data_IF_394860321985
#
_entry.id   IF_394860321985
#
_cell.length_a   1.000
_cell.length_b   1.000
_cell.length_c   1.000
_cell.angle_alpha   90.00
_cell.angle_beta   90.00
_cell.angle_gamma   90.00
#
_symmetry.space_group_name_H-M   'P 1'
#
loop_
_entity.id
_entity.type
_entity.pdbx_description
1 polymer ?
#
# COMPACT_ATOMS: atom_id res chain seq x y z
N UNK A 1 48.11 9.94 -2.33
CA UNK A 1 47.15 9.28 -1.20
C UNK A 1 46.14 10.32 -0.90
N UNK A 2 45.02 9.67 -1.31
CA UNK A 2 43.50 10.57 -0.62
C UNK A 2 43.79 10.63 0.46
N UNK A 3 43.28 11.73 1.30
CA UNK A 3 42.85 11.23 2.93
C UNK A 3 41.45 11.16 2.55
N UNK A 4 40.99 9.79 3.09
CA UNK A 4 39.09 9.64 3.65
C UNK A 4 39.05 10.17 5.04
N UNK A 5 38.70 11.82 4.29
CA UNK A 5 38.22 12.58 5.69
C UNK A 5 36.68 11.72 6.48
N UNK A 6 37.03 10.69 7.83
CA UNK A 6 36.05 10.71 8.20
C UNK A 6 36.26 10.89 9.88
N UNK A 7 35.46 12.35 9.81
CA UNK A 7 35.38 13.19 10.84
C UNK A 7 34.22 13.90 10.59
N UNK A 8 33.53 14.49 11.78
CA UNK A 8 32.56 15.76 11.97
C UNK A 8 32.17 16.62 11.11
N UNK A 9 33.63 16.95 10.11
CA UNK A 9 33.19 17.81 8.77
C UNK A 9 32.97 16.97 7.73
N UNK A 10 33.22 15.61 7.41
CA UNK A 10 32.64 15.22 6.59
C UNK A 10 31.17 15.14 6.66
N UNK A 11 30.87 14.62 7.75
CA UNK A 11 28.96 14.64 8.35
C UNK A 11 28.77 16.20 7.99
N UNK A 12 29.06 16.52 8.61
CA UNK A 12 28.85 18.19 8.04
C UNK A 12 28.32 18.52 6.53
N UNK A 13 29.22 18.47 5.95
CA UNK A 13 29.58 18.04 4.28
C UNK A 13 28.45 17.99 3.46
N UNK A 14 28.16 16.43 3.80
CA UNK A 14 27.04 15.30 3.81
C UNK A 14 25.55 16.14 3.79
N UNK A 15 25.40 16.10 4.82
CA UNK A 15 24.23 16.41 5.41
C UNK A 15 23.32 17.91 4.93
N UNK A 16 24.66 19.21 4.80
CA UNK A 16 24.61 20.24 3.50
C UNK A 16 24.13 19.57 2.29
N UNK A 17 24.85 19.25 1.53
CA UNK A 17 24.80 18.51 0.10
C UNK A 17 23.31 17.81 0.05
N UNK A 18 22.93 16.79 1.05
CA UNK A 18 21.74 16.43 1.17
C UNK A 18 20.26 17.32 1.45
N UNK A 19 20.73 18.44 1.89
CA UNK A 19 19.51 19.68 2.15
C UNK A 19 19.42 20.27 0.99
N UNK A 20 20.63 20.82 0.04
CA UNK A 20 20.69 21.59 -1.31
C UNK A 20 20.20 21.27 -2.12
N UNK A 21 20.45 19.32 -2.41
CA UNK A 21 18.95 18.82 -2.90
C UNK A 21 18.12 18.21 -3.13
N UNK A 22 17.34 18.52 -1.78
CA UNK A 22 15.97 18.37 -1.41
C UNK A 22 15.01 19.79 -1.52
N UNK A 23 15.98 21.14 -1.34
CA UNK A 23 15.63 22.33 -1.67
C UNK A 23 15.61 22.56 -3.06
N UNK A 24 16.90 21.72 -3.63
CA UNK A 24 16.65 22.33 -5.39
C UNK A 24 15.46 21.59 -6.02
N UNK A 25 15.38 20.59 -5.71
CA UNK A 25 14.36 19.58 -6.00
C UNK A 25 12.85 20.24 -5.79
N UNK A 26 12.40 20.58 -4.45
CA UNK A 26 11.16 21.11 -4.53
C UNK A 26 10.72 22.31 -4.69
N UNK A 27 12.23 23.52 -4.80
CA UNK A 27 12.08 24.89 -6.06
C UNK A 27 11.73 24.53 -7.55
N UNK A 28 13.01 23.76 -8.05
CA UNK A 28 12.48 23.47 -9.46
C UNK A 28 10.87 22.30 -9.73
N UNK A 29 10.68 21.77 -8.62
CA UNK A 29 9.29 21.27 -8.87
C UNK A 29 8.14 22.01 -8.86
N UNK A 30 8.31 23.52 -7.75
CA UNK A 30 7.44 24.69 -7.76
C UNK A 30 7.59 25.20 -9.21
N UNK A 31 8.43 25.52 -9.54
CA UNK A 31 8.84 26.34 -10.76
C UNK A 31 8.26 25.68 -11.89
N UNK A 32 8.61 24.28 -12.05
CA UNK A 32 8.35 24.07 -13.88
C UNK A 32 7.12 23.08 -13.57
N UNK A 33 6.91 21.96 -12.78
CA UNK A 33 6.03 21.10 -12.67
C UNK A 33 7.08 19.80 -12.25
N UNK A 34 6.09 18.83 -11.56
CA UNK A 34 7.12 17.12 -12.04
C UNK A 34 7.13 17.06 -12.63
N UNK A 35 6.36 16.98 -13.82
CA UNK A 35 6.44 16.53 -15.21
C UNK A 35 7.92 16.56 -15.81
N UNK A 36 8.55 17.86 -15.78
CA UNK A 36 9.30 18.36 -16.26
C UNK A 36 10.85 18.38 -15.27
N UNK A 37 10.63 18.24 -13.97
CA UNK A 37 11.46 17.61 -12.81
C UNK A 37 12.40 16.31 -13.33
N UNK A 38 13.75 17.20 -12.74
CA UNK A 38 14.90 15.59 -13.90
C UNK A 38 15.83 15.69 -12.99
N UNK A 39 16.21 14.62 -12.49
CA UNK A 39 17.59 14.32 -12.00
C UNK A 39 19.00 15.37 -12.08
N UNK A 40 19.10 15.81 -13.29
CA UNK A 40 20.04 16.33 -13.72
C UNK A 40 19.84 18.01 -13.63
N UNK A 41 18.53 18.26 -13.60
CA UNK A 41 18.20 20.24 -13.76
C UNK A 41 18.36 19.91 -11.25
N UNK A 42 18.03 18.80 -10.46
CA UNK A 42 18.35 18.24 -9.43
C UNK A 42 19.87 19.06 -9.18
N UNK A 43 20.72 18.09 -9.90
CA UNK A 43 22.30 17.95 -9.59
C UNK A 43 23.00 19.45 -9.88
N UNK A 44 21.85 20.06 -11.03
CA UNK A 44 23.15 21.21 -11.59
C UNK A 44 22.37 22.51 -10.68
N UNK A 45 21.51 22.58 -10.05
CA UNK A 45 20.95 23.31 -8.92
C UNK A 45 21.33 23.12 -8.12
N UNK A 46 21.25 22.05 -7.11
CA UNK A 46 22.05 22.22 -6.10
C UNK A 46 23.91 22.29 -6.39
N UNK A 47 24.57 22.40 -7.40
CA UNK A 47 25.89 22.06 -7.38
C UNK A 47 26.79 20.95 -7.06
N UNK A 48 25.65 19.33 -7.75
CA UNK A 48 26.21 18.39 -7.20
C UNK A 48 26.26 17.72 -8.13
N UNK A 49 27.27 16.79 -8.46
CA UNK A 49 27.04 15.68 -9.40
C UNK A 49 26.18 14.31 -9.16
N UNK A 50 25.47 14.27 -10.37
CA UNK A 50 24.35 13.26 -10.02
C UNK A 50 24.37 11.93 -9.61
N UNK A 51 25.78 11.37 -9.75
CA UNK A 51 26.25 10.14 -8.69
C UNK A 51 25.62 10.28 -7.22
N UNK A 52 26.32 12.04 -6.49
CA UNK A 52 25.79 11.94 -5.11
C UNK A 52 24.44 11.91 -4.98
N UNK A 53 22.91 12.21 -5.91
CA UNK A 53 22.22 12.01 -5.86
C UNK A 53 21.76 10.43 -5.72
N UNK A 54 22.29 9.81 -6.71
CA UNK A 54 22.24 8.09 -6.58
C UNK A 54 22.47 7.49 -5.42
N UNK A 55 23.26 7.48 -5.09
CA UNK A 55 23.91 7.34 -3.87
C UNK A 55 22.66 7.31 -2.73
N UNK A 56 22.19 8.35 -2.84
CA UNK A 56 20.98 8.57 -1.72
C UNK A 56 18.96 8.11 -1.95
N UNK A 57 19.07 8.66 -3.20
CA UNK A 57 17.90 8.52 -3.93
C UNK A 57 18.02 7.91 -5.01
N UNK A 58 16.86 6.61 -5.61
CA UNK A 58 17.10 6.25 -6.57
C UNK A 58 16.33 6.42 -7.49
N UNK A 59 15.41 7.70 -7.98
CA UNK A 59 14.50 8.26 -8.61
C UNK A 59 14.47 9.77 -7.81
N UNK A 60 13.87 10.60 -8.92
CA UNK A 60 13.65 12.03 -8.75
C UNK A 60 11.78 12.29 -7.57
N UNK A 61 11.51 11.04 -7.94
CA UNK A 61 10.37 10.89 -6.82
C UNK A 61 10.81 10.55 -5.49
N UNK A 62 11.54 9.62 -5.53
CA UNK A 62 12.25 9.79 -4.03
C UNK A 62 13.02 11.31 -3.25
N UNK A 63 13.47 11.88 -4.22
CA UNK A 63 14.17 13.08 -3.81
C UNK A 63 13.35 14.08 -3.33
N UNK A 64 11.88 14.03 -4.27
CA UNK A 64 11.25 14.97 -3.98
C UNK A 64 10.12 14.54 -2.40
N UNK A 65 9.62 13.30 -2.85
CA UNK A 65 9.23 12.65 -1.40
C UNK A 65 9.63 12.75 -0.22
N UNK A 66 11.15 12.84 0.09
CA UNK A 66 12.04 13.42 1.28
C UNK A 66 11.95 15.10 1.38
N UNK A 67 11.85 15.53 0.59
CA UNK A 67 11.72 17.08 0.75
C UNK A 67 10.28 17.57 1.40
N UNK A 68 9.03 16.57 0.42
CA UNK A 68 7.78 17.18 1.30
C UNK A 68 7.61 16.50 2.40
N UNK A 69 8.48 15.53 2.81
CA UNK A 69 8.51 14.83 3.98
C UNK A 69 9.23 16.07 5.12
N UNK A 70 9.92 16.22 5.24
CA UNK A 70 10.68 17.10 5.28
C UNK A 70 9.73 18.60 5.77
N UNK A 71 8.89 19.21 4.92
CA UNK A 71 8.56 20.31 5.03
C UNK A 71 7.41 20.00 6.05
N UNK A 72 6.53 19.00 5.57
CA UNK A 72 5.42 18.55 6.40
C UNK A 72 5.69 18.22 7.90
N UNK A 73 6.59 18.03 7.81
CA UNK A 73 7.42 17.78 9.60
C UNK A 73 7.30 18.68 10.63
N UNK A 74 7.42 19.89 9.90
CA UNK A 74 7.55 21.15 10.23
C UNK A 74 6.43 21.76 10.87
N UNK A 75 5.15 21.52 10.20
CA UNK A 75 3.78 21.92 10.15
C UNK A 75 3.22 21.25 11.06
N UNK A 76 3.54 20.05 11.44
CA UNK A 76 2.52 19.42 12.44
C UNK A 76 3.03 18.95 14.05
N UNK A 77 2.02 20.57 14.76
CA UNK A 77 2.20 20.65 15.74
C UNK A 77 0.34 20.28 16.40
N UNK A 78 0.07 18.68 17.13
CA UNK A 78 -1.00 18.34 17.48
C UNK A 78 -1.18 18.90 18.88
N UNK A 79 -2.09 19.68 19.58
CA UNK A 79 -2.04 19.57 20.99
C UNK A 79 -2.97 18.24 21.32
N UNK A 80 -2.91 17.36 22.73
CA UNK A 80 -3.37 16.78 22.72
C UNK A 80 -4.77 17.07 23.98
N UNK A 81 -6.34 17.97 23.51
CA UNK A 81 -6.49 18.49 24.32
C UNK A 81 -7.02 17.59 25.58
N UNK A 82 -7.45 16.38 25.02
CA UNK A 82 -7.83 15.64 26.21
C UNK A 82 -9.60 15.39 25.33
N UNK A 83 -10.02 16.18 24.61
CA UNK A 83 -11.62 16.43 23.68
C UNK A 83 -11.61 15.48 22.07
N UNK A 84 -11.93 14.45 21.69
CA UNK A 84 -11.75 13.80 20.61
C UNK A 84 -12.21 14.74 19.89
N UNK A 85 -13.19 15.24 20.25
CA UNK A 85 -13.79 16.00 19.36
C UNK A 85 -13.46 17.26 18.36
N UNK A 86 -12.48 17.76 19.52
CA UNK A 86 -12.03 19.54 19.33
C UNK A 86 -10.63 18.81 18.68
N UNK A 87 -10.04 17.60 19.03
CA UNK A 87 -8.38 17.20 18.51
C UNK A 87 -8.80 17.30 17.42
N UNK A 88 -9.89 16.03 16.81
CA UNK A 88 -10.18 14.81 15.33
C UNK A 88 -10.63 16.44 14.33
N UNK A 89 -11.11 17.61 14.90
CA UNK A 89 -11.13 18.98 13.66
C UNK A 89 -9.95 19.37 14.02
N UNK A 90 -9.29 19.58 14.86
CA UNK A 90 -7.91 20.36 14.63
C UNK A 90 -6.81 19.43 13.83
N UNK A 91 -6.88 18.26 13.74
CA UNK A 91 -6.45 17.60 12.60
C UNK A 91 -6.86 17.28 11.43
N UNK A 92 -7.93 17.41 11.06
CA UNK A 92 -8.86 17.29 9.46
C UNK A 92 -8.49 18.44 8.97
N UNK A 93 -8.44 19.88 10.13
CA UNK A 93 -8.37 21.34 9.79
C UNK A 93 -6.55 21.59 9.58
N UNK A 94 -5.68 21.10 10.18
CA UNK A 94 -4.84 20.76 9.68
C UNK A 94 -4.16 20.15 8.37
N UNK A 95 -4.85 19.05 8.18
CA UNK A 95 -4.93 18.51 6.80
C UNK A 95 -4.95 19.28 5.83
N UNK A 96 -6.13 19.32 5.84
CA UNK A 96 -6.71 20.86 4.90
C UNK A 96 -5.81 21.66 4.36
N UNK A 97 -5.68 22.48 5.37
CA UNK A 97 -4.85 23.65 5.18
C UNK A 97 -3.41 23.76 4.60
N UNK A 98 -2.67 22.60 4.47
CA UNK A 98 -1.65 21.65 4.05
C UNK A 98 -1.97 21.17 3.02
N UNK A 99 -2.85 20.44 2.38
CA UNK A 99 -3.27 19.84 1.42
C UNK A 99 -3.69 21.00 0.51
N UNK A 100 -4.03 21.93 0.67
CA UNK A 100 -4.95 23.49 0.18
C UNK A 100 -3.67 24.71 -0.24
N UNK A 101 -2.31 24.34 0.74
CA UNK A 101 -1.22 25.37 0.03
C UNK A 101 -1.26 25.05 -1.16
N UNK A 102 -0.79 26.05 -2.40
CA UNK A 102 -0.07 26.05 -3.41
C UNK A 102 1.07 25.77 -3.23
N UNK A 103 1.96 25.77 -2.32
CA UNK A 103 3.47 25.45 -2.51
C UNK A 103 3.69 24.02 -2.07
N UNK A 104 2.74 23.14 -1.80
CA UNK A 104 2.94 21.81 -1.27
C UNK A 104 2.16 20.73 -2.18
N UNK A 105 0.49 21.29 -1.97
CA UNK A 105 -0.68 20.55 -2.02
C UNK A 105 -0.78 19.72 -3.81
N UNK A 106 -0.38 20.69 -5.06
CA UNK A 106 -0.11 20.26 -6.06
C UNK A 106 1.21 19.56 -6.24
N UNK A 107 2.53 19.45 -5.00
CA UNK A 107 3.22 18.66 -5.29
C UNK A 107 3.43 16.89 -4.96
N UNK A 108 2.21 17.02 -3.98
CA UNK A 108 1.76 15.80 -2.86
C UNK A 108 0.74 15.17 -3.64
N UNK A 109 -0.22 16.03 -4.83
CA UNK A 109 -0.53 15.03 -5.58
C UNK A 109 0.01 14.31 -6.85
N UNK A 110 1.09 15.67 -7.31
CA UNK A 110 2.10 14.81 -8.17
C UNK A 110 2.88 13.28 -8.02
N UNK A 111 3.16 13.58 -6.57
CA UNK A 111 3.82 12.51 -6.54
C UNK A 111 2.70 10.95 -6.31
N UNK A 112 1.74 11.59 -5.64
CA UNK A 112 0.73 10.27 -5.52
C UNK A 112 0.45 9.61 -7.08
N UNK A 113 -0.09 10.44 -8.07
CA UNK A 113 0.33 10.01 -9.45
C UNK A 113 1.51 9.22 -9.87
N UNK A 114 2.57 9.43 -9.50
CA UNK A 114 3.93 9.28 -10.17
C UNK A 114 3.70 7.31 -9.32
N UNK A 115 3.32 7.36 -8.32
CA UNK A 115 3.48 6.09 -7.48
C UNK A 115 2.51 4.76 -8.67
N UNK A 116 1.79 5.12 -9.36
CA UNK A 116 1.10 4.44 -10.69
C UNK A 116 1.78 3.71 -11.51
N UNK A 117 3.57 4.54 -11.47
CA UNK A 117 4.26 4.57 -12.65
C UNK A 117 5.98 4.11 -11.54
N UNK A 118 5.74 4.05 -10.70
CA UNK A 118 7.04 3.75 -9.98
C UNK A 118 6.82 2.82 -8.79
N UNK A 119 6.95 1.73 -9.47
CA UNK A 119 6.11 0.62 -8.11
C UNK A 119 7.05 0.65 -6.59
N UNK A 120 8.34 1.15 -6.89
CA UNK A 120 9.09 1.58 -5.64
C UNK A 120 8.44 2.37 -4.97
N UNK A 121 8.32 3.50 -5.30
CA UNK A 121 8.09 4.67 -4.53
C UNK A 121 6.01 4.78 -3.85
N UNK A 122 5.27 3.78 -4.33
CA UNK A 122 4.05 3.53 -3.33
C UNK A 122 4.10 3.39 -1.78
N UNK A 123 5.32 2.47 -1.72
CA UNK A 123 5.78 1.59 -0.40
C UNK A 123 6.76 2.72 0.06
N UNK A 124 7.15 3.48 -0.51
CA UNK A 124 7.93 4.49 0.54
C UNK A 124 7.12 5.64 0.41
N UNK A 125 6.23 6.08 -0.48
CA UNK A 125 5.48 7.05 -0.25
C UNK A 125 4.35 6.68 1.51
N UNK A 126 4.27 5.63 1.53
CA UNK A 126 3.02 4.88 2.22
C UNK A 126 3.94 4.98 4.19
N UNK A 127 5.40 4.33 3.98
CA UNK A 127 6.35 4.13 5.11
C UNK A 127 6.66 5.88 5.91
N UNK A 128 6.91 6.44 4.46
CA UNK A 128 7.86 7.44 4.56
C UNK A 128 6.95 8.91 5.36
N UNK A 129 5.83 8.89 4.61
CA UNK A 129 5.05 9.95 4.49
C UNK A 129 3.90 9.71 5.18
N UNK A 130 2.98 8.63 4.69
CA UNK A 130 1.43 8.28 5.21
C UNK A 130 1.53 8.17 6.75
N UNK A 131 2.57 7.06 7.23
CA UNK A 131 2.68 6.89 8.21
C UNK A 131 2.91 7.38 9.87
N UNK A 132 3.67 8.17 9.82
CA UNK A 132 4.40 8.95 10.06
C UNK A 132 2.99 10.56 10.56
N UNK A 133 2.87 10.55 9.71
CA UNK A 133 1.56 11.84 9.79
C UNK A 133 0.36 11.28 10.49
N UNK A 134 -0.54 10.06 10.48
CA UNK A 134 -1.07 9.17 10.70
C UNK A 134 -1.37 9.21 12.06
N UNK A 135 0.16 8.79 13.14
CA UNK A 135 0.70 8.79 14.03
C UNK A 135 -0.06 9.54 15.15
N UNK A 136 -0.26 10.89 14.82
CA UNK A 136 -1.33 11.61 15.69
C UNK A 136 -2.57 11.36 16.10
N UNK A 137 -3.00 11.14 14.91
CA UNK A 137 -4.82 10.75 14.80
C UNK A 137 -4.41 9.59 15.46
N UNK A 138 -4.17 8.79 15.25
CA UNK A 138 -4.01 6.94 15.72
C UNK A 138 -3.89 7.69 17.35
N UNK A 139 -2.86 7.94 17.60
CA UNK A 139 -2.76 8.31 19.44
C UNK A 139 -4.16 8.96 19.67
N UNK A 140 -4.83 9.76 19.29
CA UNK A 140 -6.20 10.41 19.53
C UNK A 140 -7.23 9.69 19.78
N UNK A 141 -7.64 8.69 18.86
CA UNK A 141 -8.35 7.50 18.18
C UNK A 141 -8.46 6.58 19.39
N UNK A 142 -6.93 6.05 20.11
CA UNK A 142 -7.06 4.89 20.58
C UNK A 142 -6.94 5.77 22.46
N UNK A 143 -6.70 7.18 22.72
CA UNK A 143 -6.90 7.72 23.95
C UNK A 143 -8.00 7.82 24.10
N UNK A 144 -8.85 7.93 23.54
CA UNK A 144 -10.43 8.15 23.50
C UNK A 144 -11.35 7.05 23.49
N UNK A 145 -10.92 5.71 22.53
CA UNK A 145 -11.54 4.28 23.01
C UNK A 145 -10.90 4.03 24.35
N UNK A 146 -9.98 4.01 24.62
CA UNK A 146 -9.91 3.93 26.42
C UNK A 146 -10.60 4.77 27.58
N UNK A 147 -10.61 6.18 27.02
CA UNK A 147 -11.68 6.60 28.09
C UNK A 147 -13.22 6.97 27.75
N UNK A 148 -13.45 5.95 26.57
CA UNK A 148 -15.00 5.75 26.27
C UNK A 148 -15.55 6.91 25.55
N UNK A 149 -14.85 7.75 25.30
CA UNK A 149 -15.68 8.74 24.20
C UNK A 149 -15.99 8.48 23.08
N UNK A 150 -14.86 7.04 22.24
CA UNK A 150 -15.34 6.54 21.48
C UNK A 150 -15.85 5.10 21.58
N UNK A 151 -16.66 4.41 20.85
CA UNK A 151 -16.41 2.81 20.84
C UNK A 151 -14.97 2.46 20.73
N UNK A 152 -15.21 0.94 21.39
CA UNK A 152 -14.08 -0.22 21.27
C UNK A 152 -14.06 -0.89 20.00
N UNK A 153 -15.22 -0.77 19.38
CA UNK A 153 -15.58 -1.44 17.85
C UNK A 153 -15.12 -0.51 17.11
N UNK A 154 -14.62 0.81 17.22
CA UNK A 154 -14.23 1.41 16.21
C UNK A 154 -12.95 1.24 15.41
N UNK A 155 -12.44 0.84 13.95
CA UNK A 155 -11.27 0.77 13.95
C UNK A 155 -10.87 1.63 13.32
N UNK A 156 -9.60 2.22 14.23
CA UNK A 156 -9.22 3.69 13.61
C UNK A 156 -8.05 4.03 12.54
N UNK A 157 -7.74 2.42 11.80
CA UNK A 157 -6.71 2.93 10.38
C UNK A 157 -8.00 3.01 9.40
N UNK A 158 -9.09 2.37 9.25
CA UNK A 158 -9.76 2.06 8.42
C UNK A 158 -10.73 3.74 8.92
N UNK A 159 -10.97 4.43 9.99
CA UNK A 159 -11.33 5.24 9.92
C UNK A 159 -10.68 6.64 9.65
N UNK A 160 -9.31 6.42 9.35
CA UNK A 160 -8.45 7.83 9.01
C UNK A 160 -8.66 7.26 7.42
N UNK A 161 -8.54 6.05 6.86
CA UNK A 161 -8.52 6.16 5.44
C UNK A 161 -10.29 6.62 4.95
N UNK A 162 -11.10 7.11 5.60
CA UNK A 162 -12.07 7.30 5.31
C UNK A 162 -12.22 8.83 5.16
N UNK A 163 -10.85 9.27 6.63
CA UNK A 163 -10.57 10.77 6.64
C UNK A 163 -9.71 11.20 5.65
N UNK A 164 -8.71 10.59 5.30
CA UNK A 164 -7.78 10.93 4.33
C UNK A 164 -8.01 10.79 2.56
N UNK A 165 -9.20 9.78 2.25
CA UNK A 165 -9.57 9.32 1.24
C UNK A 165 -10.60 10.62 0.73
N UNK A 166 -11.36 11.19 1.55
CA UNK A 166 -12.18 11.95 1.89
C UNK A 166 -11.44 13.49 0.85
N UNK A 167 -10.37 13.70 1.35
CA UNK A 167 -9.21 14.84 1.47
C UNK A 167 -8.88 14.84 0.21
N UNK A 168 -7.56 13.26 -0.16
CA UNK A 168 -7.04 12.83 -1.64
C UNK A 168 -7.87 12.93 -2.42
N UNK A 169 -9.54 12.33 -2.25
CA UNK A 169 -10.38 12.50 -3.82
C UNK A 169 -10.63 14.05 -4.02
N UNK A 170 -10.93 15.06 -3.23
CA UNK A 170 -10.44 16.42 -3.87
C UNK A 170 -9.31 16.88 -4.32
N UNK A 171 -8.30 16.74 -3.75
CA UNK A 171 -6.85 16.96 -4.18
C UNK A 171 -6.04 16.62 -5.70
N UNK A 172 -6.85 15.16 -5.65
CA UNK A 172 -6.33 14.42 -6.77
C UNK A 172 -6.99 14.72 -8.09
N UNK A 173 -8.36 14.63 -7.79
CA UNK A 173 -9.81 15.24 -8.85
C UNK A 173 -10.13 16.55 -8.93
N UNK A 174 -10.25 17.63 -8.04
CA UNK A 174 -10.33 18.58 -7.91
C UNK A 174 -11.67 18.96 -7.89
N UNK A 175 -12.15 18.02 -7.24
CA UNK A 175 -14.05 17.62 -7.09
C UNK A 175 -14.65 18.76 -6.03
N UNK A 176 -14.10 19.47 -5.73
CA UNK A 176 -14.18 20.64 -4.70
C UNK A 176 -13.40 21.46 -4.23
N UNK A 177 -13.62 22.64 -3.31
CA UNK A 177 -12.18 23.37 -2.55
C UNK A 177 -11.78 22.25 -1.56
N UNK A 178 -10.67 22.43 -1.21
CA UNK A 178 -9.93 22.28 -0.22
C UNK A 178 -9.90 23.32 0.93
N UNK A 179 -11.10 23.72 1.77
CA UNK A 179 -11.22 25.08 2.95
C UNK A 179 -11.75 24.68 4.14
N UNK A 180 -11.49 25.27 4.84
CA UNK A 180 -12.23 25.26 6.00
C UNK A 180 -13.37 24.98 6.73
N UNK A 181 -14.47 24.90 5.32
CA UNK A 181 -15.52 24.28 5.20
C UNK A 181 -15.89 23.02 5.58
N UNK A 182 -14.71 22.63 4.35
CA UNK A 182 -14.80 21.15 3.66
C UNK A 182 -14.05 20.28 5.16
N UNK A 183 -13.44 20.73 5.85
CA UNK A 183 -12.57 20.62 6.96
C UNK A 183 -13.49 19.98 7.80
N UNK A 184 -14.26 21.30 8.45
CA UNK A 184 -15.43 20.91 9.52
C UNK A 184 -16.63 19.86 8.98
N UNK A 185 -16.84 19.92 7.99
CA UNK A 185 -18.26 19.26 7.20
C UNK A 185 -17.60 17.62 7.10
N UNK A 186 -16.29 17.24 7.26
CA UNK A 186 -15.36 16.07 7.13
C UNK A 186 -15.46 15.94 8.72
N UNK A 187 -14.78 16.54 9.65
CA UNK A 187 -14.87 16.25 10.24
C UNK A 187 -15.99 15.99 11.77
N UNK A 188 -17.48 16.57 11.16
CA UNK A 188 -18.93 16.43 11.33
C UNK A 188 -19.33 15.21 11.12
N UNK A 189 -19.17 14.74 9.63
CA UNK A 189 -19.89 13.47 9.00
C UNK A 189 -18.90 12.58 10.02
N UNK A 190 -17.38 12.50 9.86
CA UNK A 190 -16.95 11.05 10.83
C UNK A 190 -17.22 11.40 12.16
N UNK A 191 -17.33 12.34 12.99
CA UNK A 191 -17.66 12.10 14.67
C UNK A 191 -19.27 11.82 14.66
N UNK A 192 -20.10 12.42 14.01
CA UNK A 192 -21.32 11.81 13.46
C UNK A 192 -21.23 10.24 13.20
N UNK A 193 -20.45 9.73 12.46
CA UNK A 193 -20.34 8.39 12.21
C UNK A 193 -19.93 7.43 13.24
N UNK A 194 -18.96 8.38 13.77
CA UNK A 194 -18.40 7.73 14.94
C UNK A 194 -19.04 7.31 16.56
N UNK A 195 -20.16 7.74 16.89
CA UNK A 195 -21.26 8.06 17.91
C UNK A 195 -22.33 7.61 17.55
N UNK A 196 -22.53 7.37 16.09
CA UNK A 196 -23.19 6.00 15.94
C UNK A 196 -22.87 4.86 15.87
N UNK A 197 -23.81 3.64 16.03
CA UNK A 197 -22.98 2.31 16.11
C UNK A 197 -22.74 1.63 14.81
N UNK A 198 -22.09 3.07 13.86
CA UNK A 198 -21.12 2.65 12.95
C UNK A 198 -20.03 1.14 13.21
N UNK A 199 -20.13 -0.29 13.60
CA UNK A 199 -19.35 -1.24 13.29
C UNK A 199 -18.16 -0.89 12.88
N UNK A 200 -16.89 -1.96 13.68
CA UNK A 200 -15.81 -1.53 12.64
C UNK A 200 -16.18 -2.05 11.28
N UNK A 201 -15.29 -0.92 9.96
CA UNK A 201 -15.11 -1.10 8.93
C UNK A 201 -14.60 -2.43 8.74
N UNK A 202 -15.22 -2.99 7.80
CA UNK A 202 -15.09 -4.55 7.47
C UNK A 202 -12.94 -4.45 7.60
N UNK A 203 -12.58 -5.34 8.59
CA UNK A 203 -10.76 -5.44 8.06
C UNK A 203 -11.36 -6.20 7.25
N UNK A 204 -9.78 -6.08 6.35
CA UNK A 204 -9.58 -7.32 5.13
C UNK A 204 -10.20 -8.61 5.50
N UNK A 205 -11.12 -9.33 5.32
CA UNK A 205 -12.27 -10.18 6.14
C UNK A 205 -11.02 -11.27 6.60
N UNK A 206 -11.31 -11.54 8.38
CA UNK A 206 -11.17 -12.49 8.73
C UNK A 206 -10.97 -13.68 7.93
N UNK A 207 -10.36 -14.86 8.35
CA UNK A 207 -10.95 -15.77 7.20
C UNK A 207 -11.74 -16.52 7.52
N UNK A 208 -11.96 -16.52 8.64
CA UNK A 208 -13.76 -17.28 9.20
C UNK A 208 -14.96 -16.80 8.70
N UNK A 209 -14.89 -15.58 7.91
CA UNK A 209 -16.40 -15.39 7.24
C UNK A 209 -16.46 -14.41 5.80
N UNK A 210 -14.86 -14.54 5.38
CA UNK A 210 -14.90 -14.00 4.15
C UNK A 210 -15.98 -14.59 3.21
N UNK A 211 -16.59 -14.16 1.67
CA UNK A 211 -16.90 -14.20 0.74
C UNK A 211 -15.89 -15.17 0.25
N UNK A 212 -16.34 -16.60 -0.57
CA UNK A 212 -15.13 -17.24 -1.23
C UNK A 212 -14.15 -16.74 -1.78
N UNK A 213 -14.72 -15.64 -2.91
CA UNK A 213 -13.74 -14.49 -3.78
C UNK A 213 -12.91 -14.23 -3.11
N UNK A 214 -13.30 -13.28 -1.91
CA UNK A 214 -12.14 -12.27 -0.66
C UNK A 214 -11.49 -13.45 -0.12
N UNK A 215 -11.47 -14.52 0.49
CA UNK A 215 -10.66 -15.20 1.39
C UNK A 215 -9.39 -15.96 0.42
N UNK A 216 -10.04 -16.23 -1.67
CA UNK A 216 -9.26 -16.45 -2.39
C UNK A 216 -7.83 -15.05 -3.23
N UNK A 217 -8.36 -14.11 -3.39
CA UNK A 217 -7.83 -13.44 -3.48
C UNK A 217 -6.66 -12.63 -1.92
N UNK A 218 -7.02 -12.42 -0.86
CA UNK A 218 -6.52 -12.78 0.28
C UNK A 218 -5.36 -13.23 0.10
N UNK A 219 -5.46 -14.79 -0.32
CA UNK A 219 -4.56 -15.80 -0.14
C UNK A 219 -3.57 -15.59 -1.20
N UNK A 220 -4.27 -14.92 -2.88
CA UNK A 220 -3.23 -14.77 -3.32
C UNK A 220 -2.37 -13.60 -2.86
N UNK A 221 -2.80 -12.87 -2.66
CA UNK A 221 -1.89 -11.47 -2.15
C UNK A 221 -1.05 -11.74 -1.04
N UNK A 222 -1.23 -12.79 -0.42
CA UNK A 222 -0.22 -13.11 0.89
C UNK A 222 1.10 -14.02 0.43
N UNK A 223 0.40 -14.80 -1.15
CA UNK A 223 1.90 -15.27 -1.45
C UNK A 223 2.54 -14.06 -2.60
N UNK A 224 1.75 -13.53 -3.39
CA UNK A 224 2.81 -12.67 -4.03
C UNK A 224 3.65 -11.73 -3.21
N UNK A 225 3.20 -11.54 -1.77
CA UNK A 225 4.15 -10.73 -0.50
C UNK A 225 4.65 -11.80 0.45
N UNK A 226 5.13 -12.91 -0.04
CA UNK A 226 5.41 -13.88 0.33
C UNK A 226 5.57 -13.63 1.81
N UNK A 227 4.25 -13.92 2.22
CA UNK A 227 3.34 -13.68 3.36
C UNK A 227 2.99 -15.31 4.01
N UNK A 228 4.02 -16.31 4.60
CA UNK A 228 3.68 -17.52 4.32
C UNK A 228 2.59 -17.48 6.08
N UNK A 229 2.65 -16.93 6.48
CA UNK A 229 2.32 -17.19 8.16
C UNK A 229 0.98 -16.30 7.81
N UNK A 230 1.09 -15.31 7.29
CA UNK A 230 -0.57 -14.89 6.85
C UNK A 230 -1.52 -15.42 5.96
N UNK A 231 -0.58 -16.79 5.04
CA UNK A 231 -1.28 -17.44 3.87
C UNK A 231 -1.88 -18.77 5.28
N UNK A 232 -0.90 -18.64 5.51
CA UNK A 232 -1.45 -20.07 6.95
C UNK A 232 -2.74 -19.94 7.61
N UNK A 233 -2.42 -18.62 8.26
CA UNK A 233 -4.25 -18.49 8.38
C UNK A 233 -5.36 -18.27 7.94
N UNK A 234 -4.97 -18.21 6.70
CA UNK A 234 -6.43 -18.37 5.41
C UNK A 234 -6.61 -20.05 5.03
N UNK A 235 -5.82 -20.83 5.51
CA UNK A 235 -6.11 -22.72 4.98
C UNK A 235 -6.91 -23.26 6.47
N UNK A 236 -7.44 -24.31 6.21
CA UNK A 236 -8.22 -25.28 7.21
C UNK A 236 -6.93 -26.07 7.53
N UNK A 237 -7.21 -26.53 8.95
CA UNK A 237 -6.25 -27.56 9.39
C UNK A 237 -5.80 -28.74 8.29
N UNK A 238 -7.31 -29.05 7.85
CA UNK A 238 -7.09 -30.37 6.51
C UNK A 238 -6.61 -29.56 5.04
N UNK A 239 -6.03 -28.38 4.99
CA UNK A 239 -5.65 -27.95 3.84
C UNK A 239 -5.10 -28.96 2.65
N UNK A 240 -5.65 -28.54 1.52
CA UNK A 240 -4.67 -29.51 0.22
C UNK A 240 -4.03 -28.82 -0.85
N UNK A 241 -3.39 -28.65 -1.18
CA UNK A 241 -2.22 -28.29 -2.15
C UNK A 241 -2.54 -29.45 -3.31
N UNK A 242 -2.48 -29.40 -4.60
CA UNK A 242 -2.38 -30.33 -5.55
C UNK A 242 -2.03 -29.16 -6.77
N UNK A 243 -0.85 -29.77 -7.28
CA UNK A 243 -0.34 -29.01 -8.16
C UNK A 243 -0.20 -30.31 -9.43
N UNK A 244 -1.20 -29.91 -10.65
CA UNK A 244 -1.39 -30.95 -11.72
C UNK A 244 -1.83 -32.12 -11.14
N UNK A 245 -0.90 -33.17 -12.03
CA UNK A 245 -1.12 -34.40 -11.45
C UNK A 245 0.19 -34.82 -10.14
N UNK A 246 0.45 -34.07 -9.59
CA UNK A 246 1.56 -34.57 -8.63
C UNK A 246 0.97 -34.87 -7.07
N UNK A 247 1.35 -35.73 -5.92
CA UNK A 247 0.85 -36.32 -5.10
C UNK A 247 0.88 -34.72 -4.62
N UNK A 248 -0.60 -34.95 -3.76
CA UNK A 248 -1.05 -34.02 -2.95
C UNK A 248 -0.56 -33.91 -1.52
N UNK A 249 -0.16 -32.46 -1.17
CA UNK A 249 0.30 -32.01 -0.25
C UNK A 249 -1.07 -31.17 1.01
N UNK A 250 -0.92 -32.34 1.83
CA UNK A 250 -1.96 -32.17 2.69
C UNK A 250 -1.88 -31.54 3.99
N UNK A 251 -2.13 -31.01 5.17
CA UNK A 251 -2.33 -30.45 5.98
C UNK A 251 -2.06 -29.25 6.10
N UNK A 252 -2.50 -28.22 7.00
CA UNK A 252 -1.92 -26.68 7.04
C UNK A 252 -0.31 -26.45 7.48
N UNK A 253 0.06 -27.30 8.56
CA UNK A 253 1.60 -27.16 8.60
C UNK A 253 2.44 -27.55 7.66
N UNK A 254 2.27 -28.91 7.12
CA UNK A 254 2.71 -29.48 5.82
C UNK A 254 3.04 -28.28 5.01
N UNK A 255 1.57 -27.77 4.18
CA UNK A 255 1.65 -26.62 3.38
C UNK A 255 2.68 -25.41 3.79
N UNK A 256 2.29 -24.72 4.52
CA UNK A 256 3.05 -23.82 5.49
C UNK A 256 4.87 -23.65 5.32
N UNK A 257 4.94 -25.36 5.70
CA UNK A 257 6.25 -25.45 5.19
C UNK A 257 6.96 -25.55 3.92
N UNK A 258 6.16 -26.30 2.96
CA UNK A 258 6.51 -25.94 1.10
C UNK A 258 6.33 -25.22 1.00
N UNK A 259 5.84 -24.18 1.18
CA UNK A 259 5.65 -22.69 1.28
C UNK A 259 6.15 -21.84 1.34
N UNK A 260 7.46 -22.07 2.50
CA UNK A 260 8.38 -21.35 3.17
C UNK A 260 9.21 -21.88 1.77
N UNK A 261 9.41 -23.04 1.87
CA UNK A 261 10.80 -23.71 0.82
C UNK A 261 10.67 -23.35 0.31
N UNK A 262 9.24 -23.00 -0.82
CA UNK A 262 9.26 -22.65 -2.04
C UNK A 262 9.49 -20.85 -2.33
N UNK A 263 8.66 -20.14 -1.29
CA UNK A 263 9.27 -18.50 -0.94
C UNK A 263 10.53 -18.30 -1.17
N UNK A 264 11.44 -19.34 -0.43
CA UNK A 264 12.99 -19.00 -0.35
C UNK A 264 13.42 -19.23 -1.41
N UNK A 265 12.76 -20.24 -2.24
CA UNK A 265 13.88 -20.62 -3.71
C UNK A 265 13.31 -19.77 -4.66
N UNK A 266 12.21 -18.41 -4.59
CA UNK A 266 11.34 -17.99 -5.79
C UNK A 266 11.10 -16.83 -4.93
N UNK A 267 11.45 -16.28 -4.65
CA UNK A 267 10.94 -14.98 -3.44
C UNK A 267 10.68 -13.76 -4.62
N UNK A 268 10.63 -13.41 -5.85
CA UNK A 268 10.02 -12.71 -6.72
C UNK A 268 8.94 -13.51 -7.47
N UNK A 269 8.35 -14.58 -7.17
CA UNK A 269 7.42 -15.20 -7.61
C UNK A 269 6.06 -14.11 -7.30
N UNK A 270 5.24 -14.08 -8.15
CA UNK A 270 3.92 -13.71 -8.48
C UNK A 270 2.65 -14.20 -9.12
N UNK A 271 1.68 -14.44 -8.75
CA UNK A 271 0.11 -14.67 -9.23
C UNK A 271 -0.29 -13.53 -10.17
N UNK A 272 -0.98 -13.54 -11.11
CA UNK A 272 -1.40 -12.04 -11.85
C UNK A 272 -3.13 -12.41 -12.34
N UNK A 273 -4.11 -12.38 -11.28
CA UNK A 273 -5.20 -12.88 -11.25
C UNK A 273 -6.15 -11.64 -12.93
N UNK A 274 -6.48 -12.66 -13.91
CA UNK A 274 -7.50 -12.19 -15.16
C UNK A 274 -8.63 -12.18 -15.02
N UNK A 275 -9.27 -12.98 -14.49
CA UNK A 275 -10.68 -13.42 -14.72
C UNK A 275 -10.90 -14.31 -12.47
N UNK A 276 -11.84 -14.28 -12.53
CA UNK A 276 -12.42 -14.99 -10.96
C UNK A 276 -13.89 -15.28 -11.49
N UNK A 277 -14.03 -16.64 -11.41
CA UNK A 277 -15.47 -17.29 -11.09
C UNK A 277 -15.92 -17.98 -10.02
N UNK A 278 -17.04 -17.90 -9.11
CA UNK A 278 -17.59 -18.19 -8.34
C UNK A 278 -18.74 -19.59 -8.52
N UNK A 279 -18.21 -20.65 -8.29
CA UNK A 279 -19.66 -21.27 -8.14
C UNK A 279 -19.66 -22.44 -6.79
N UNK A 280 -20.99 -22.78 -6.18
CA UNK A 280 -21.10 -23.61 -5.44
C UNK A 280 -20.16 -23.70 -3.93
N UNK A 281 -19.63 -21.97 -3.59
CA UNK A 281 -18.09 -21.83 -2.82
C UNK A 281 -17.14 -22.61 -3.20
N UNK A 282 -16.55 -23.18 -5.00
CA UNK A 282 -15.22 -22.96 -5.52
C UNK A 282 -15.80 -21.38 -5.84
N UNK A 283 -13.79 -21.26 -6.15
CA UNK A 283 -13.37 -19.99 -7.00
C UNK A 283 -12.52 -20.57 -7.82
N UNK A 284 -12.63 -19.95 -9.59
CA UNK A 284 -11.79 -20.30 -9.98
C UNK A 284 -11.11 -19.19 -10.52
N UNK A 285 -9.38 -18.86 -10.42
CA UNK A 285 -9.19 -17.71 -10.86
C UNK A 285 -8.01 -18.35 -12.30
N UNK A 286 -8.64 -17.81 -13.04
CA UNK A 286 -7.61 -17.73 -14.52
C UNK A 286 -6.65 -16.63 -14.50
N UNK A 287 -5.12 -16.73 -14.54
CA UNK A 287 -4.06 -15.62 -14.39
C UNK A 287 -3.09 -16.38 -15.18
N UNK A 288 -1.94 -15.57 -14.88
CA UNK A 288 -0.45 -16.09 -15.16
C UNK A 288 0.50 -15.93 -14.02
N UNK A 289 1.56 -16.22 -14.13
CA UNK A 289 2.71 -16.22 -12.72
C UNK A 289 3.91 -15.52 -13.59
N UNK A 290 4.67 -15.25 -12.86
CA UNK A 290 6.10 -14.57 -12.92
C UNK A 290 6.93 -14.62 -11.90
N UNK A 291 8.44 -15.04 -12.32
CA UNK A 291 9.35 -15.29 -10.71
C UNK A 291 9.46 -16.97 -10.67
N UNK A 292 8.43 -17.65 -11.19
CA UNK A 292 8.13 -19.20 -10.97
C UNK A 292 9.58 -19.97 -11.11
N UNK A 293 9.50 -21.49 -10.88
CA UNK A 293 10.75 -22.34 -11.35
C UNK A 293 10.55 -22.80 -12.24
N UNK A 294 10.35 -21.68 -13.44
CA UNK A 294 10.31 -22.39 -14.69
C UNK A 294 11.68 -21.77 -15.21
N UNK A 295 11.76 -20.41 -14.82
CA UNK A 295 12.96 -20.21 -14.74
C UNK A 295 13.23 -19.50 -16.12
N UNK A 296 11.85 -18.84 -16.92
CA UNK A 296 11.50 -18.54 -18.20
C UNK A 296 12.16 -16.67 -18.34
N UNK A 297 12.19 -16.20 -19.27
CA UNK A 297 12.41 -14.75 -19.16
C UNK A 297 10.59 -14.50 -18.55
N UNK A 298 10.60 -13.13 -18.28
CA UNK A 298 9.24 -12.79 -17.70
C UNK A 298 8.38 -12.56 -19.12
N UNK A 299 8.83 -12.03 -20.00
CA UNK A 299 8.00 -11.72 -20.83
C UNK A 299 7.37 -12.86 -21.72
N UNK A 300 7.59 -14.30 -21.53
CA UNK A 300 7.42 -15.55 -21.98
C UNK A 300 6.23 -16.20 -20.86
N UNK A 301 6.96 -16.27 -19.69
CA UNK A 301 6.03 -16.99 -18.40
C UNK A 301 4.51 -15.88 -18.46
N UNK A 302 4.97 -14.29 -19.00
CA UNK A 302 3.31 -13.82 -18.77
C UNK A 302 2.37 -14.73 -20.26
N UNK A 303 2.89 -15.13 -20.84
CA UNK A 303 2.00 -16.03 -22.17
C UNK A 303 1.52 -17.43 -21.61
N UNK A 304 2.47 -17.93 -20.17
CA UNK A 304 1.31 -19.42 -20.08
C UNK A 304 0.30 -18.96 -18.42
N UNK A 305 -0.57 -19.25 -19.39
CA UNK A 305 -1.66 -18.64 -18.17
C UNK A 305 -2.30 -20.28 -17.64
N UNK A 306 -2.72 -20.65 -16.61
CA UNK A 306 -3.15 -21.88 -15.67
C UNK A 306 -4.14 -21.30 -14.98
N UNK A 307 -4.69 -22.31 -14.39
CA UNK A 307 -6.15 -22.09 -13.59
C UNK A 307 -5.98 -22.42 -12.25
N UNK A 308 -5.99 -21.66 -11.46
CA UNK A 308 -5.87 -21.75 -9.83
C UNK A 308 -7.49 -21.98 -9.64
N UNK A 309 -7.81 -22.84 -8.83
CA UNK A 309 -9.04 -23.83 -8.27
C UNK A 309 -9.18 -23.62 -6.24
N UNK A 310 -9.92 -22.86 -5.95
CA UNK A 310 -9.89 -23.47 -4.46
C UNK A 310 -11.22 -23.57 -4.00
N UNK A 311 -10.98 -24.56 -3.05
CA UNK A 311 -12.74 -24.72 -2.17
C UNK A 311 -12.85 -24.26 -1.29
N UNK A 312 -13.63 -22.90 -0.26
CA UNK A 312 -13.46 -22.61 0.25
C UNK A 312 -14.78 -22.66 1.27
N UNK A 313 -14.37 -23.04 3.02
CA UNK A 313 -15.41 -23.40 3.66
C UNK A 313 -14.70 -22.25 5.23
N UNK A 314 -16.28 -22.12 5.56
CA UNK A 314 -16.24 -20.99 6.60
C UNK A 314 -15.39 -19.66 6.43
N UNK A 315 -14.90 -19.30 4.77
CA UNK A 315 -14.13 -18.34 4.87
C UNK A 315 -12.55 -18.73 4.65
N UNK A 316 -12.39 -20.30 4.85
CA UNK A 316 -11.05 -20.68 4.88
C UNK A 316 -10.59 -21.59 3.81
N UNK A 317 -9.52 -21.79 3.24
CA UNK A 317 -9.36 -22.24 1.98
C UNK A 317 -9.14 -23.37 2.34
N UNK A 318 -10.37 -24.92 1.88
CA UNK A 318 -9.58 -26.43 1.93
C UNK A 318 -8.81 -27.04 1.25
N UNK A 319 -8.35 -26.26 0.03
CA UNK A 319 -8.03 -26.73 -1.07
C UNK A 319 -7.72 -25.48 -1.89
N UNK A 320 -6.15 -25.67 -2.89
CA UNK A 320 -5.65 -24.95 -3.58
C UNK A 320 -4.92 -25.70 -4.84
N UNK A 321 -5.96 -25.90 -6.04
CA UNK A 321 -5.01 -26.64 -7.26
C UNK A 321 -4.88 -25.98 -7.98
N UNK A 322 -4.21 -26.39 -8.82
CA UNK A 322 -3.56 -25.70 -9.98
C UNK A 322 -4.10 -26.70 -11.25
N UNK A 323 -4.27 -26.58 -12.42
CA UNK A 323 -5.08 -27.09 -13.10
C UNK A 323 -4.86 -26.32 -15.26
N UNK A 324 -4.48 -26.95 -16.13
CA UNK A 324 -4.18 -26.12 -17.20
C UNK A 324 -5.20 -25.68 -17.68
N UNK A 325 -4.76 -24.28 -18.15
CA UNK A 325 -5.84 -22.97 -18.92
C UNK A 325 -6.30 -24.04 -19.92
N UNK A 326 -7.14 -24.53 -20.21
CA UNK A 326 -7.39 -24.93 -21.24
C UNK A 326 -8.75 -24.56 -21.66
N UNK A 327 -9.54 -24.43 -22.84
CA UNK A 327 -11.04 -24.60 -23.08
C UNK A 327 -11.77 -25.28 -22.32
N UNK A 328 -11.98 -26.49 -21.94
CA UNK A 328 -12.54 -27.50 -21.07
C UNK A 328 -12.55 -27.05 -20.04
N UNK A 329 -11.43 -26.74 -19.24
CA UNK A 329 -11.42 -26.36 -17.93
C UNK A 329 -12.20 -24.76 -17.84
N UNK A 330 -11.80 -24.02 -18.54
CA UNK A 330 -12.47 -22.23 -18.68
C UNK A 330 -13.98 -22.65 -18.61
N UNK A 331 -14.62 -23.33 -19.50
CA UNK A 331 -16.26 -23.67 -19.54
C UNK A 331 -16.98 -24.69 -18.21
N UNK A 332 -15.75 -25.65 -17.53
CA UNK A 332 -16.25 -26.24 -16.30
C UNK A 332 -16.33 -25.46 -15.47
N UNK A 333 -15.36 -24.29 -15.24
CA UNK A 333 -15.31 -23.85 -14.05
C UNK A 333 -15.75 -22.08 -14.54
N UNK A 334 -16.39 -22.45 -15.48
CA UNK A 334 -17.41 -21.12 -15.17
C UNK A 334 -16.65 -19.88 -15.73
N UNK A 335 -15.26 -19.55 -16.15
CA UNK A 335 -14.81 -18.43 -16.86
C UNK A 335 -14.64 -18.24 -18.47
N UNK A 336 -15.65 -18.79 -19.14
CA UNK A 336 -15.62 -18.36 -20.49
C UNK A 336 -16.07 -16.76 -20.47
N UNK A 337 -16.10 -15.99 -21.38
CA UNK A 337 -17.09 -15.13 -21.97
C UNK A 337 -18.32 -14.58 -21.82
N UNK A 338 -19.29 -13.62 -20.83
CA UNK A 338 -20.61 -13.52 -20.63
C UNK A 338 -20.65 -12.70 -21.96
N UNK A 339 -21.41 -13.18 -23.35
CA UNK A 339 -21.04 -12.73 -24.63
C UNK A 339 -22.20 -11.92 -24.45
#
# INVERSE_FOLDING_TARGET
>A
MATTETGPRASRRRESSRRAILDAALALCREEGYAKLTVEGIAARAGVGKQTIYRWWPSKGAVLLEALDQEAAATVDHQDTGDVAADLRAIVATAVRFHADPEFGPHLAALIAETQQDPALAPALLDRFVRPRRAALLHVLRRAQASGQLPASLDPEAFMEIVFGALYHRLLLGSGPLDADYASFVADVVLGGATGAAGRPPSPPSPASAPPVAAVISFIDRINHADVDGMGRLMTEDHELRVFDEASLVGRDANIDGWRGYAGAYPVYCIHPHRIAERDRRVAVQGHTTGSHLGLPEAEERRLTLIWVAEVVEGALRSWTLVEDSADNRRRLGLDDLA
#
